data_IF_124389506372
#
_entry.id   IF_124389506372
#
_cell.length_a   1.000
_cell.length_b   1.000
_cell.length_c   1.000
_cell.angle_alpha   90.00
_cell.angle_beta   90.00
_cell.angle_gamma   90.00
#
_symmetry.space_group_name_H-M   'P 1'
#
loop_
_entity.id
_entity.type
_entity.pdbx_description
1 polymer ?
#
# COMPACT_ATOMS: atom_id res chain seq x y z
N UNK A 1 6.57 -4.67 10.22
CA UNK A 1 7.39 -5.34 9.10
C UNK A 1 7.11 -6.84 8.76
N UNK A 2 6.45 -7.42 9.29
CA UNK A 2 5.44 -8.74 9.56
C UNK A 2 4.34 -8.84 8.48
N UNK A 3 4.27 -7.97 8.38
CA UNK A 3 2.43 -7.42 7.31
C UNK A 3 2.88 -6.98 6.13
N UNK A 4 4.97 -7.07 5.60
CA UNK A 4 5.05 -6.18 4.59
C UNK A 4 4.62 -7.17 3.07
N UNK A 5 5.35 -8.52 3.58
CA UNK A 5 4.47 -9.38 2.47
C UNK A 5 3.16 -9.64 2.36
N UNK A 6 2.75 -9.93 3.51
CA UNK A 6 1.18 -10.33 3.15
C UNK A 6 -0.02 -9.41 2.59
N UNK A 7 1.14 -7.43 3.21
CA UNK A 7 0.25 -6.38 2.57
C UNK A 7 0.68 -6.40 0.61
N UNK A 8 1.64 -6.75 0.24
CA UNK A 8 2.08 -6.91 -1.02
C UNK A 8 1.40 -8.17 -1.96
N UNK A 9 0.95 -9.32 -1.03
CA UNK A 9 0.24 -10.10 -2.27
C UNK A 9 -1.20 -9.48 -2.14
N UNK A 10 -1.80 -8.60 -1.34
CA UNK A 10 -2.99 -7.93 -1.65
C UNK A 10 -2.96 -7.18 -2.40
N UNK A 11 -2.07 -6.07 -2.39
CA UNK A 11 -1.86 -4.92 -3.56
C UNK A 11 -1.71 -5.13 -4.85
N UNK A 12 -0.93 -6.55 -5.52
CA UNK A 12 -0.61 -7.37 -6.49
C UNK A 12 -1.89 -7.91 -7.05
N UNK A 13 -2.58 -7.99 -6.33
CA UNK A 13 -4.03 -8.43 -6.96
C UNK A 13 -4.83 -6.71 -7.45
N UNK A 14 -4.27 -5.96 -7.20
CA UNK A 14 -5.23 -4.46 -7.54
C UNK A 14 -4.47 -4.15 -8.96
N UNK A 15 -2.91 -4.10 -8.46
CA UNK A 15 -2.09 -3.66 -9.65
C UNK A 15 -1.47 -4.66 -10.61
N UNK A 16 -2.11 -5.35 -10.93
CA UNK A 16 -1.38 -7.12 -11.47
C UNK A 16 -0.57 -6.73 -12.62
N UNK A 17 -0.27 -5.09 -13.35
CA UNK A 17 0.66 -4.81 -14.44
C UNK A 17 0.52 -3.62 -14.78
N UNK A 18 1.63 -3.04 -14.45
CA UNK A 18 2.46 -1.89 -14.40
C UNK A 18 1.75 -1.14 -13.73
N UNK A 19 2.23 -1.68 -12.10
CA UNK A 19 1.93 -0.95 -11.26
C UNK A 19 2.45 0.91 -10.83
N UNK A 20 1.78 1.47 -9.95
CA UNK A 20 2.66 2.56 -10.02
C UNK A 20 3.69 2.50 -9.31
N UNK A 21 4.31 3.79 -9.60
CA UNK A 21 5.78 4.33 -8.39
C UNK A 21 4.68 4.09 -7.49
N UNK A 22 6.11 3.48 -5.96
CA UNK A 22 4.84 3.53 -4.44
C UNK A 22 6.67 3.95 -3.30
N UNK A 23 6.30 4.81 -2.06
CA UNK A 23 6.86 3.91 -1.10
C UNK A 23 6.42 3.37 0.38
N UNK A 24 7.19 2.90 0.60
CA UNK A 24 6.32 1.91 1.49
C UNK A 24 7.29 1.73 3.07
N UNK A 25 6.69 2.34 4.27
CA UNK A 25 7.30 2.48 5.21
C UNK A 25 7.14 2.11 6.84
N UNK A 26 6.97 1.52 7.63
CA UNK A 26 6.60 1.17 9.18
C UNK A 26 6.18 2.14 9.72
N UNK A 27 5.01 2.53 9.96
CA UNK A 27 4.68 3.96 10.96
C UNK A 27 4.62 3.30 12.59
N UNK A 28 5.17 4.42 13.47
CA UNK A 28 4.62 3.94 14.46
C UNK A 28 3.49 3.42 15.04
N UNK A 29 2.11 4.14 14.34
CA UNK A 29 0.64 3.96 14.86
C UNK A 29 0.02 4.78 13.59
N UNK A 30 -1.05 4.04 13.41
CA UNK A 30 -2.21 4.25 12.28
C UNK A 30 -3.13 5.20 12.85
N UNK A 31 -3.70 6.28 12.64
CA UNK A 31 -5.73 6.09 12.94
C UNK A 31 -6.25 4.96 13.06
N UNK A 32 -7.25 5.00 14.00
CA UNK A 32 -8.81 3.83 14.20
C UNK A 32 -7.73 2.38 14.41
N UNK A 33 -6.57 2.61 14.91
CA UNK A 33 -5.10 1.51 14.84
C UNK A 33 -5.35 0.35 13.55
N UNK A 34 -5.35 0.83 12.57
CA UNK A 34 -5.51 0.36 10.79
C UNK A 34 -3.66 -0.39 11.17
N UNK A 35 -4.29 -1.37 10.27
CA UNK A 35 -2.67 -2.03 9.88
C UNK A 35 -1.79 -1.59 8.82
N UNK A 36 -2.64 -0.99 7.36
CA UNK A 36 -2.30 -0.26 6.52
C UNK A 36 -3.02 0.98 6.35
N UNK A 37 -2.59 1.84 5.68
CA UNK A 37 -2.85 3.17 5.04
C UNK A 37 -2.00 3.20 3.61
N UNK A 38 -2.95 3.86 2.53
CA UNK A 38 -2.49 3.71 1.34
C UNK A 38 -2.72 5.64 0.41
N UNK A 39 -1.89 6.23 0.50
CA UNK A 39 -2.30 7.58 -0.05
C UNK A 39 -1.34 6.81 -1.63
N UNK A 40 -2.50 7.34 -2.48
CA UNK A 40 -1.92 7.78 -3.91
C UNK A 40 -2.44 8.97 -4.71
N UNK A 41 -1.79 9.20 -6.02
CA UNK A 41 -1.74 10.61 -6.71
C UNK A 41 -2.08 9.60 -7.80
N UNK A 42 -3.55 10.15 -8.93
CA UNK A 42 -3.91 9.27 -9.99
C UNK A 42 -4.12 10.14 -11.26
N UNK A 43 -3.26 10.08 -12.51
CA UNK A 43 -3.89 11.06 -13.53
C UNK A 43 -5.32 10.82 -14.05
N UNK A 44 -6.07 12.12 -14.05
CA UNK A 44 -7.76 11.81 -14.67
C UNK A 44 -7.37 12.16 -16.36
N UNK A 45 -7.86 11.10 -17.30
CA UNK A 45 -8.34 11.71 -18.39
C UNK A 45 -10.01 12.79 -18.66
#
# INVERSE_FOLDING_TARGET
MNDFAPMNEVYAKYFSVNPPARSCVQAGKLPKDALVEIEVIAIVE
#
